data_IF_816295502034
#
_entry.id   IF_816295502034
#
_cell.length_a   1.000
_cell.length_b   1.000
_cell.length_c   1.000
_cell.angle_alpha   90.00
_cell.angle_beta   90.00
_cell.angle_gamma   90.00
#
_symmetry.space_group_name_H-M   'P 1'
#
loop_
_entity.id
_entity.type
_entity.pdbx_description
1 polymer ?
#
# COMPACT_ATOMS: atom_id res chain seq x y z
N UNK A 1 -10.48 -14.90 -24.03
CA UNK A 1 -11.42 -14.29 -24.72
C UNK A 1 -11.67 -12.41 -24.50
N UNK A 2 -12.02 -11.96 -25.39
CA UNK A 2 -11.66 -10.57 -25.68
C UNK A 2 -13.24 -9.55 -25.34
N UNK A 3 -13.34 -8.47 -25.17
CA UNK A 3 -14.95 -7.88 -25.50
C UNK A 3 -14.06 -6.58 -26.30
N UNK A 4 -14.84 -6.41 -27.30
CA UNK A 4 -14.16 -4.87 -28.05
C UNK A 4 -14.97 -3.97 -27.72
N UNK A 5 -14.39 -2.27 -28.22
CA UNK A 5 -15.38 -1.32 -27.84
C UNK A 5 -16.68 -0.79 -28.20
N UNK A 6 -16.96 -2.22 -29.16
CA UNK A 6 -18.63 -2.31 -29.91
C UNK A 6 -19.44 -3.40 -28.74
N UNK A 7 -18.82 -4.16 -27.97
CA UNK A 7 -19.03 -5.07 -27.24
C UNK A 7 -19.13 -6.42 -27.67
N UNK A 8 -18.65 -6.88 -28.39
CA UNK A 8 -18.63 -7.88 -29.12
C UNK A 8 -17.69 -8.86 -29.02
N UNK A 9 -17.76 -9.96 -28.43
CA UNK A 9 -17.26 -11.19 -28.17
C UNK A 9 -15.61 -11.83 -29.27
N UNK A 10 -14.77 -11.31 -28.86
CA UNK A 10 -13.40 -12.51 -29.27
C UNK A 10 -12.95 -13.09 -28.77
N UNK A 11 -12.60 -14.20 -29.74
CA UNK A 11 -11.70 -15.76 -29.04
C UNK A 11 -10.38 -15.66 -28.99
N UNK A 12 -9.82 -15.63 -28.31
CA UNK A 12 -8.03 -15.35 -28.36
C UNK A 12 -7.63 -16.96 -28.07
N UNK A 13 -6.44 -17.09 -28.85
CA UNK A 13 -5.38 -18.70 -28.32
C UNK A 13 -3.81 -18.25 -28.39
N UNK A 14 -2.83 -18.16 -27.65
CA UNK A 14 -1.69 -18.18 -28.46
C UNK A 14 -1.81 -16.88 -28.20
N UNK A 15 -2.00 -15.76 -27.72
CA UNK A 15 -1.84 -13.97 -27.75
C UNK A 15 -0.76 -13.91 -26.29
N UNK A 16 0.36 -13.39 -26.59
CA UNK A 16 0.95 -13.24 -25.05
C UNK A 16 0.81 -11.44 -25.04
N UNK A 17 0.54 -10.44 -26.48
CA UNK A 17 1.15 -9.18 -25.90
C UNK A 17 -0.42 -8.57 -25.77
N UNK A 18 -1.13 -7.87 -25.65
CA UNK A 18 -2.38 -6.88 -25.58
C UNK A 18 -1.82 -5.39 -25.37
N UNK A 19 -2.24 -4.82 -26.29
CA UNK A 19 -2.49 -3.30 -26.50
C UNK A 19 -3.89 -3.05 -25.98
N UNK A 20 -4.42 -1.97 -25.10
CA UNK A 20 -5.72 -1.25 -24.60
C UNK A 20 -6.11 -0.46 -25.70
N UNK A 21 -7.45 0.45 -25.45
CA UNK A 21 -7.37 1.49 -26.08
C UNK A 21 -6.58 2.98 -25.67
N UNK A 22 -8.26 4.23 -25.82
CA UNK A 22 -7.90 5.24 -25.09
C UNK A 22 -8.87 5.38 -23.57
N UNK A 23 -9.25 4.37 -23.63
CA UNK A 23 -10.46 4.53 -22.84
C UNK A 23 -9.87 3.84 -21.31
N UNK A 24 -10.58 3.29 -20.51
CA UNK A 24 -10.62 2.72 -19.08
C UNK A 24 -10.56 1.08 -19.81
N UNK A 25 -9.58 -0.08 -19.77
CA UNK A 25 -9.38 -0.90 -19.90
C UNK A 25 -9.20 -1.48 -19.26
N UNK A 26 -9.10 -3.14 -19.15
CA UNK A 26 -8.85 -3.97 -18.16
C UNK A 26 -8.46 -5.57 -19.30
N UNK A 27 -7.35 -5.41 -18.67
CA UNK A 27 -6.28 -6.45 -19.02
C UNK A 27 -5.82 -7.28 -18.95
N UNK A 28 -6.42 -8.95 -18.86
CA UNK A 28 -5.58 -9.65 -18.15
C UNK A 28 -4.69 -10.24 -18.51
N UNK A 29 -3.63 -10.50 -18.56
CA UNK A 29 -2.50 -12.12 -18.89
C UNK A 29 -3.16 -13.43 -18.82
N UNK A 30 -2.04 -14.34 -18.96
CA UNK A 30 -2.28 -15.90 -18.51
C UNK A 30 -1.10 -16.77 -17.56
N UNK A 31 -0.89 -17.74 -17.89
CA UNK A 31 0.31 -18.29 -17.07
C UNK A 31 1.98 -18.37 -17.67
N UNK A 32 1.66 -17.69 -18.29
CA UNK A 32 3.08 -17.11 -19.57
C UNK A 32 3.30 -15.81 -19.22
N UNK A 33 4.43 -15.12 -19.61
CA UNK A 33 5.02 -14.01 -19.59
C UNK A 33 4.95 -13.08 -20.95
N UNK A 34 3.57 -12.12 -20.59
CA UNK A 34 2.66 -11.33 -21.00
C UNK A 34 3.36 -9.81 -21.53
N UNK A 35 2.78 -9.25 -22.37
CA UNK A 35 3.23 -7.77 -22.76
C UNK A 35 1.75 -7.12 -22.52
N UNK A 36 1.35 -6.39 -21.96
CA UNK A 36 0.49 -5.89 -21.23
C UNK A 36 0.45 -4.37 -21.50
N UNK A 37 -0.16 -3.32 -22.28
CA UNK A 37 -0.06 -1.90 -22.80
C UNK A 37 -1.03 -1.38 -22.36
N UNK A 38 -1.79 -0.49 -21.66
CA UNK A 38 -3.24 -0.12 -21.06
C UNK A 38 -3.35 1.39 -22.12
N UNK A 39 -2.39 2.06 -22.64
CA UNK A 39 -2.39 3.01 -23.33
C UNK A 39 -2.71 4.38 -23.22
N UNK A 40 -4.17 4.85 -22.90
CA UNK A 40 -4.56 5.82 -22.66
C UNK A 40 -5.83 5.84 -21.51
N UNK A 41 -5.89 5.86 -20.11
CA UNK A 41 -7.23 6.33 -19.94
C UNK A 41 -6.81 5.49 -18.29
N UNK A 42 -7.84 5.41 -17.81
CA UNK A 42 -7.74 4.54 -16.20
C UNK A 42 -7.51 3.05 -16.37
N UNK A 43 -6.32 2.09 -16.12
CA UNK A 43 -6.57 1.25 -16.97
C UNK A 43 -6.43 0.04 -16.19
N UNK A 44 -6.88 -1.17 -15.71
CA UNK A 44 -6.60 -1.64 -14.67
C UNK A 44 -5.98 -3.86 -15.75
N UNK A 45 -4.38 -3.87 -14.59
CA UNK A 45 -3.72 -4.89 -15.39
C UNK A 45 -3.31 -5.84 -14.66
N UNK A 46 -3.74 -6.97 -14.97
CA UNK A 46 -3.59 -8.89 -14.50
C UNK A 46 -2.50 -9.13 -15.18
N UNK A 47 -1.60 -9.25 -14.66
CA UNK A 47 -0.26 -9.65 -15.25
C UNK A 47 -0.92 -11.62 -15.43
N UNK A 48 -1.29 -12.17 -14.29
CA UNK A 48 -1.74 -13.69 -14.16
C UNK A 48 -0.36 -14.36 -13.55
N UNK A 49 0.42 -15.42 -13.89
CA UNK A 49 1.57 -15.73 -13.97
C UNK A 49 2.40 -15.87 -14.63
N UNK A 50 3.82 -15.37 -14.24
CA UNK A 50 4.95 -15.52 -15.32
C UNK A 50 5.97 -14.07 -14.84
N UNK A 51 6.92 -14.27 -16.23
CA UNK A 51 7.27 -12.74 -16.00
C UNK A 51 6.96 -11.78 -16.35
N UNK A 52 5.66 -10.84 -16.50
CA UNK A 52 4.87 -10.06 -17.31
C UNK A 52 5.48 -8.32 -17.07
N UNK A 53 5.04 -7.83 -18.36
CA UNK A 53 5.56 -6.45 -18.23
C UNK A 53 4.02 -5.45 -18.72
N UNK A 54 3.94 -5.07 -17.44
CA UNK A 54 2.71 -4.17 -17.45
C UNK A 54 3.12 -2.78 -17.91
N UNK A 55 2.32 -2.24 -18.60
CA UNK A 55 2.70 -0.77 -19.37
C UNK A 55 0.99 0.03 -18.55
N UNK A 56 1.26 0.77 -17.72
CA UNK A 56 -0.38 1.38 -17.90
C UNK A 56 -0.41 2.44 -19.37
N UNK A 57 0.53 3.61 -19.01
CA UNK A 57 0.31 4.44 -20.44
C UNK A 57 0.37 5.81 -19.37
N UNK A 58 -0.99 6.39 -20.17
CA UNK A 58 -1.56 7.84 -19.53
C UNK A 58 -2.48 8.00 -18.78
N UNK A 59 -2.49 8.24 -17.45
CA UNK A 59 -3.76 8.06 -16.76
C UNK A 59 -3.71 8.17 -15.70
N UNK A 60 -4.42 7.35 -14.66
CA UNK A 60 -4.04 6.55 -13.36
C UNK A 60 -4.55 5.19 -13.69
N UNK A 61 -3.68 4.39 -13.50
CA UNK A 61 -3.82 2.78 -13.85
C UNK A 61 -2.99 1.85 -12.44
N UNK A 62 -4.09 1.12 -12.59
CA UNK A 62 -3.70 -0.57 -11.60
C UNK A 62 -2.92 -1.05 -12.19
N UNK A 63 -1.95 -1.63 -11.04
CA UNK A 63 -1.77 -2.87 -11.22
C UNK A 63 -2.74 -4.19 -10.02
N UNK A 64 -2.89 -5.16 -10.23
CA UNK A 64 -4.11 -5.98 -9.79
C UNK A 64 -3.52 -7.28 -9.58
N UNK A 65 -3.12 -7.77 -8.18
CA UNK A 65 -2.49 -9.05 -7.87
C UNK A 65 -3.54 -9.87 -6.85
N UNK A 66 -4.75 -9.04 -6.99
CA UNK A 66 -6.32 -9.82 -5.85
C UNK A 66 -6.31 -10.76 -6.11
N UNK A 67 -6.40 -11.70 -7.82
CA UNK A 67 -6.09 -13.34 -7.81
C UNK A 67 -4.84 -14.19 -7.32
N UNK A 68 -3.94 -13.68 -6.55
CA UNK A 68 -2.56 -14.40 -6.61
C UNK A 68 -3.19 -15.19 -4.96
N UNK A 69 -2.34 -16.15 -5.00
CA UNK A 69 -2.92 -17.12 -4.17
C UNK A 69 -1.80 -17.10 -2.71
N UNK A 70 -0.64 -16.27 -3.45
CA UNK A 70 0.62 -15.61 -1.90
C UNK A 70 0.91 -14.39 -2.15
N UNK A 71 1.19 -14.06 -0.62
CA UNK A 71 2.70 -12.95 -0.82
C UNK A 71 2.43 -12.37 -2.22
N UNK A 72 2.13 -11.19 -2.42
CA UNK A 72 3.33 -10.08 -3.37
C UNK A 72 4.00 -9.10 -3.25
N UNK A 73 4.65 -8.57 -3.67
CA UNK A 73 5.71 -7.43 -3.79
C UNK A 73 5.68 -6.78 -4.64
N UNK A 74 4.81 -5.90 -4.22
CA UNK A 74 5.22 -4.40 -5.70
C UNK A 74 5.54 -3.26 -4.98
N UNK A 75 6.53 -3.04 -5.65
CA UNK A 75 7.54 -1.64 -5.26
C UNK A 75 7.10 -0.56 -6.86
N UNK A 76 6.44 0.40 -7.14
CA UNK A 76 6.28 1.21 -7.50
C UNK A 76 7.12 2.21 -8.19
N UNK A 77 8.12 2.43 -6.90
CA UNK A 77 8.81 3.18 -7.35
C UNK A 77 10.73 2.85 -7.80
N UNK A 78 10.21 1.39 -8.10
CA UNK A 78 11.07 0.61 -8.28
C UNK A 78 10.81 0.39 -9.87
N UNK A 79 9.15 0.55 -10.24
CA UNK A 79 9.01 -0.13 -11.49
C UNK A 79 9.20 -1.59 -11.70
N UNK A 80 8.77 -2.41 -10.23
CA UNK A 80 8.93 -3.77 -10.04
C UNK A 80 7.78 -4.52 -9.27
N UNK A 81 7.58 -5.62 -9.69
CA UNK A 81 6.75 -6.77 -8.78
C UNK A 81 7.37 -8.40 -8.46
N UNK A 82 6.55 -8.53 -7.68
CA UNK A 82 6.81 -10.04 -7.30
C UNK A 82 5.65 -10.59 -7.38
N UNK A 83 5.13 -11.63 -8.50
CA UNK A 83 3.69 -12.48 -7.97
C UNK A 83 3.71 -13.18 -7.14
N UNK A 84 2.49 -13.81 -6.76
CA UNK A 84 2.58 -14.84 -6.03
C UNK A 84 3.06 -16.13 -6.45
N UNK A 85 3.28 -16.15 -7.60
CA UNK A 85 4.29 -17.68 -7.99
C UNK A 85 5.79 -17.25 -7.40
N UNK A 86 6.49 -15.88 -7.54
CA UNK A 86 7.70 -15.81 -7.08
C UNK A 86 8.28 -15.21 -8.53
N UNK A 87 7.60 -15.23 -9.36
CA UNK A 87 7.92 -14.70 -11.18
C UNK A 87 8.24 -13.16 -10.63
N UNK A 88 8.84 -12.58 -11.67
CA UNK A 88 9.31 -10.91 -11.70
C UNK A 88 8.47 -10.24 -12.62
N UNK A 89 7.68 -9.35 -12.60
CA UNK A 89 7.12 -8.58 -13.25
C UNK A 89 8.21 -7.06 -13.23
N UNK A 90 7.45 -6.15 -14.79
CA UNK A 90 8.57 -5.16 -14.93
C UNK A 90 7.19 -4.31 -15.10
N UNK A 91 6.97 -2.98 -14.35
CA UNK A 91 5.62 -2.07 -14.17
C UNK A 91 6.34 -1.05 -15.38
N UNK A 92 5.19 -0.09 -15.41
CA UNK A 92 5.84 1.05 -16.20
C UNK A 92 4.64 2.07 -16.08
N UNK A 93 4.27 3.49 -15.89
CA UNK A 93 3.17 3.76 -15.91
C UNK A 93 2.10 3.60 -14.94
N UNK A 94 2.40 3.51 -13.71
CA UNK A 94 1.67 2.57 -12.91
C UNK A 94 1.41 3.60 -11.83
N UNK A 95 0.43 3.73 -11.31
CA UNK A 95 0.08 4.51 -9.65
C UNK A 95 -0.76 4.10 -8.66
N UNK A 96 -1.33 3.21 -9.23
CA UNK A 96 -2.35 1.97 -8.23
C UNK A 96 -1.70 0.66 -8.12
N UNK A 97 -1.69 0.00 -7.00
CA UNK A 97 -1.68 -1.30 -6.61
C UNK A 97 -2.34 -2.12 -5.78
N UNK A 98 -3.32 -3.31 -6.05
CA UNK A 98 -3.93 -4.39 -4.86
C UNK A 98 -3.44 -5.50 -4.73
N UNK A 99 -2.82 -5.48 -3.61
CA UNK A 99 -2.56 -6.89 -3.32
C UNK A 99 -3.46 -8.29 -3.12
N UNK A 100 -2.76 -9.17 -2.72
CA UNK A 100 -3.38 -10.55 -3.03
C UNK A 100 -4.50 -10.57 -1.61
N UNK A 101 -4.54 -11.85 -1.26
CA UNK A 101 -5.25 -12.50 -0.08
C UNK A 101 -4.48 -13.28 1.25
N UNK A 102 -2.87 -12.58 1.13
CA UNK A 102 -1.85 -13.01 1.63
C UNK A 102 -1.45 -11.49 2.09
N UNK A 103 -0.33 -12.31 3.10
CA UNK A 103 0.64 -10.94 3.57
C UNK A 103 2.01 -10.35 2.67
N UNK A 104 1.39 -9.03 1.91
CA UNK A 104 1.71 -8.35 1.22
C UNK A 104 2.74 -7.22 1.52
N UNK A 105 3.50 -6.94 0.84
CA UNK A 105 4.46 -5.68 0.89
C UNK A 105 4.17 -4.60 -0.07
N UNK A 106 3.26 -3.67 -0.36
CA UNK A 106 3.06 -2.48 -1.42
C UNK A 106 4.04 -1.25 -0.95
N UNK A 107 4.65 -0.93 -1.68
CA UNK A 107 5.32 0.32 -1.87
C UNK A 107 4.94 1.14 -2.96
N UNK A 108 4.65 2.48 -2.99
CA UNK A 108 4.30 3.63 -4.09
C UNK A 108 5.72 4.30 -4.74
N UNK A 109 5.64 5.68 -4.80
CA UNK A 109 6.43 6.16 -4.98
C UNK A 109 6.47 7.65 -5.26
N UNK A 110 6.63 8.77 -5.94
CA UNK A 110 6.69 9.97 -5.35
C UNK A 110 5.83 10.76 -5.42
N UNK A 111 4.15 9.74 -6.40
CA UNK A 111 3.02 10.70 -6.89
C UNK A 111 2.03 10.17 -5.74
N UNK A 112 0.97 10.79 -5.87
CA UNK A 112 -0.22 10.43 -5.37
C UNK A 112 -0.30 8.88 -5.69
N UNK A 113 -0.28 7.99 -4.61
CA UNK A 113 -1.32 6.73 -4.85
C UNK A 113 -2.43 5.76 -4.53
N UNK A 114 -3.05 5.20 -4.81
CA UNK A 114 -3.43 4.13 -3.62
C UNK A 114 -2.98 2.66 -3.95
N UNK A 115 -2.86 2.46 -2.98
CA UNK A 115 -2.28 1.00 -1.99
C UNK A 115 -3.43 0.02 -1.25
N UNK A 116 -4.02 -1.18 -1.64
CA UNK A 116 -4.98 -1.86 -1.64
C UNK A 116 -4.26 -2.92 -0.66
N UNK A 117 -4.32 -3.51 0.35
CA UNK A 117 -3.51 -4.58 1.00
C UNK A 117 -4.03 -5.66 0.78
N UNK A 118 -5.45 -5.62 0.94
CA UNK A 118 -6.45 -6.62 0.55
C UNK A 118 -6.79 -7.51 1.61
N UNK A 119 -6.36 -8.78 2.00
CA UNK A 119 -6.70 -9.53 2.65
C UNK A 119 -5.46 -9.70 3.20
N UNK A 120 -5.23 -10.26 4.36
CA UNK A 120 -3.57 -10.69 5.03
C UNK A 120 -3.50 -9.62 6.15
N UNK A 121 -2.10 -9.67 6.45
CA UNK A 121 -1.42 -8.75 7.68
C UNK A 121 -0.17 -8.42 6.39
N UNK A 122 -0.61 -7.04 6.24
CA UNK A 122 -0.12 -6.01 4.78
C UNK A 122 0.82 -5.08 5.53
N UNK A 123 1.80 -4.56 4.31
CA UNK A 123 2.65 -3.62 4.89
C UNK A 123 2.84 -2.63 3.88
N UNK A 124 2.30 -1.52 4.04
CA UNK A 124 2.15 -0.60 3.10
C UNK A 124 2.89 1.06 3.09
N UNK A 125 3.81 1.31 2.38
CA UNK A 125 4.20 2.58 2.28
C UNK A 125 3.91 3.40 1.12
N UNK A 126 3.33 4.37 1.43
CA UNK A 126 3.02 5.42 0.54
C UNK A 126 4.12 5.89 -0.60
N UNK A 127 5.16 6.46 0.37
CA UNK A 127 6.15 7.20 -0.32
C UNK A 127 5.80 8.79 0.03
N UNK A 128 6.52 9.50 -1.08
CA UNK A 128 6.15 10.90 -1.08
C UNK A 128 4.46 10.88 -1.60
N UNK A 129 4.04 11.68 -1.46
CA UNK A 129 2.55 12.26 -2.08
C UNK A 129 1.17 11.81 -1.42
N UNK A 130 0.33 12.57 -1.81
CA UNK A 130 -0.91 12.36 -1.25
C UNK A 130 -1.86 11.13 -1.19
N UNK A 131 -1.54 9.61 -0.63
CA UNK A 131 -1.50 8.76 -0.56
C UNK A 131 -3.23 8.62 0.10
N UNK A 132 -3.56 7.22 -0.57
CA UNK A 132 -4.79 6.77 -0.17
C UNK A 132 -4.36 5.02 0.26
N UNK A 133 -4.02 4.68 1.71
CA UNK A 133 -3.63 3.33 2.15
C UNK A 133 -4.49 2.66 2.37
N UNK A 134 -4.80 1.52 2.03
CA UNK A 134 -6.27 0.77 2.83
C UNK A 134 -5.59 -0.39 2.81
N UNK A 135 -5.51 -1.40 4.57
CA UNK A 135 -4.84 -2.53 4.85
C UNK A 135 -5.13 -3.20 4.77
N UNK A 136 -6.74 -3.46 4.94
CA UNK A 136 -7.97 -4.08 4.76
C UNK A 136 -8.56 -5.11 5.42
N UNK A 137 -8.61 -6.42 5.46
CA UNK A 137 -8.71 -7.49 6.82
C UNK A 137 -7.21 -7.64 7.10
N UNK A 138 -6.90 -7.69 8.44
CA UNK A 138 -5.69 -8.71 8.69
C UNK A 138 -5.21 -7.60 10.32
N UNK A 139 -4.00 -7.81 10.06
CA UNK A 139 -3.47 -6.68 10.94
C UNK A 139 -2.20 -6.28 10.19
N UNK A 140 -2.66 -5.07 9.63
CA UNK A 140 -1.59 -3.98 8.34
C UNK A 140 -0.78 -2.75 9.29
N UNK A 141 -0.11 -2.61 9.04
CA UNK A 141 1.12 -1.89 9.40
C UNK A 141 1.42 -0.78 7.87
N UNK A 142 1.28 0.58 8.16
CA UNK A 142 1.50 1.35 7.21
C UNK A 142 2.96 1.89 8.18
N UNK A 143 4.44 2.40 7.18
CA UNK A 143 5.61 1.85 7.31
C UNK A 143 6.29 3.58 6.59
N UNK A 144 6.72 4.20 7.62
CA UNK A 144 7.38 5.77 7.42
C UNK A 144 8.51 5.41 7.77
N UNK A 145 9.15 4.55 7.66
CA UNK A 145 10.66 4.33 8.42
C UNK A 145 11.69 4.93 7.55
N UNK A 146 11.08 5.16 6.34
CA UNK A 146 12.16 5.93 5.21
C UNK A 146 12.07 7.41 5.21
N UNK A 147 11.05 7.78 5.65
CA UNK A 147 10.62 9.44 5.60
C UNK A 147 12.17 9.73 5.92
N UNK A 148 12.13 11.36 5.80
CA UNK A 148 13.50 12.03 5.75
C UNK A 148 13.26 12.95 7.09
N UNK A 149 11.85 13.20 7.21
CA UNK A 149 11.42 14.16 8.55
C UNK A 149 9.98 13.41 9.49
N UNK A 150 10.09 13.95 10.36
CA UNK A 150 8.93 13.91 11.30
C UNK A 150 7.37 13.91 10.65
N UNK A 151 6.71 13.06 11.20
CA UNK A 151 5.83 12.17 10.26
C UNK A 151 4.61 12.46 12.05
N UNK A 152 3.63 12.38 11.68
CA UNK A 152 1.93 12.75 12.03
C UNK A 152 1.02 11.54 11.50
N UNK A 153 1.08 10.66 12.53
CA UNK A 153 0.02 9.50 12.42
C UNK A 153 -1.49 9.70 13.35
N UNK A 154 -2.55 9.54 12.75
CA UNK A 154 -3.78 9.66 13.50
C UNK A 154 -4.44 8.38 13.46
N UNK A 155 -4.35 7.19 13.51
CA UNK A 155 -5.57 6.19 12.73
C UNK A 155 -7.03 6.27 13.51
N UNK A 156 -7.38 6.99 14.77
CA UNK A 156 -8.47 7.04 15.01
C UNK A 156 -9.14 7.88 13.80
N UNK A 157 -8.56 8.83 13.17
CA UNK A 157 -9.19 10.13 12.12
C UNK A 157 -8.70 9.20 11.01
N UNK A 158 -8.00 8.35 10.73
CA UNK A 158 -7.62 7.28 9.24
C UNK A 158 -6.75 8.39 8.85
N UNK A 159 -5.61 9.49 9.46
CA UNK A 159 -5.03 10.44 8.36
C UNK A 159 -3.52 10.08 9.10
N UNK A 160 -2.66 10.32 8.09
CA UNK A 160 -1.21 10.71 8.12
C UNK A 160 -0.51 11.89 7.56
N UNK A 161 0.05 12.62 7.66
CA UNK A 161 0.90 13.66 7.60
C UNK A 161 2.66 13.01 7.18
N UNK A 162 3.20 12.53 6.23
CA UNK A 162 4.19 12.15 5.91
C UNK A 162 5.49 12.74 5.91
N UNK A 163 6.59 13.12 5.75
CA UNK A 163 7.95 13.33 5.92
C UNK A 163 8.20 14.46 4.96
N UNK A 164 7.75 14.65 4.07
CA UNK A 164 7.35 15.72 3.01
C UNK A 164 6.23 16.73 3.17
N UNK A 165 5.32 16.33 3.92
CA UNK A 165 4.35 17.71 4.63
C UNK A 165 3.04 17.20 3.89
N UNK A 166 2.84 15.75 3.29
CA UNK A 166 1.73 15.56 2.19
C UNK A 166 0.87 14.70 3.49
N UNK A 167 -0.35 14.93 2.67
CA UNK A 167 -1.63 14.04 3.51
C UNK A 167 -2.18 13.09 3.34
N UNK A 168 -2.02 11.78 3.91
CA UNK A 168 -2.41 10.78 3.77
C UNK A 168 -3.84 10.15 4.54
N UNK A 169 -4.19 9.55 3.50
CA UNK A 169 -5.73 8.88 3.79
C UNK A 169 -5.02 7.47 4.33
N UNK A 170 -5.51 6.81 5.47
CA UNK A 170 -6.11 6.04 5.78
C UNK A 170 -6.87 4.92 6.17
N UNK A 171 -6.78 3.81 6.07
CA UNK A 171 -7.67 3.01 6.39
C UNK A 171 -7.60 1.34 6.52
N UNK A 172 -8.34 0.88 7.90
CA UNK A 172 -7.71 -0.66 8.26
C UNK A 172 -6.74 -0.90 8.86
N UNK A 173 -6.02 0.29 9.11
CA UNK A 173 -4.89 -0.19 9.74
C UNK A 173 -4.28 -0.26 11.28
N UNK A 174 -3.81 -1.05 11.88
CA UNK A 174 -3.71 -1.43 13.05
C UNK A 174 -2.11 -0.82 13.72
N UNK A 175 -1.40 -0.88 12.87
CA UNK A 175 -0.07 -0.87 13.05
C UNK A 175 0.70 0.37 12.42
N UNK A 176 1.89 1.24 13.05
CA UNK A 176 2.38 2.52 12.52
C UNK A 176 4.10 2.36 13.15
N UNK A 177 4.81 2.29 11.77
CA UNK A 177 6.09 2.58 12.23
C UNK A 177 6.70 4.34 11.94
N UNK A 178 7.32 4.69 12.85
CA UNK A 178 7.46 6.10 12.59
C UNK A 178 8.57 6.40 11.61
N UNK A 179 8.91 7.60 11.64
CA UNK A 179 10.49 7.93 10.31
C UNK A 179 11.98 7.74 11.33
N UNK A 180 12.87 8.18 11.38
CA UNK A 180 14.06 8.41 11.82
C UNK A 180 13.73 10.22 12.61
N UNK A 181 12.87 10.45 12.98
CA UNK A 181 12.56 11.93 13.43
C UNK A 181 11.54 11.58 14.54
N UNK A 182 11.40 13.14 15.33
CA UNK A 182 10.53 13.06 16.07
C UNK A 182 9.13 12.78 15.50
N UNK A 183 8.37 12.31 16.14
CA UNK A 183 6.86 11.61 15.39
C UNK A 183 5.85 11.73 16.58
N UNK A 184 4.78 12.00 15.96
CA UNK A 184 4.11 11.84 16.60
C UNK A 184 2.95 10.98 16.27
N UNK A 185 2.31 10.08 16.61
CA UNK A 185 1.85 8.72 16.60
C UNK A 185 0.69 8.38 17.49
N UNK A 186 -0.65 8.57 16.94
CA UNK A 186 -2.20 7.90 17.72
C UNK A 186 -2.61 7.17 17.29
N UNK A 187 -2.87 5.99 17.85
CA UNK A 187 -3.92 4.54 17.63
C UNK A 187 -4.89 5.21 17.06
N UNK A 188 -5.90 4.03 17.78
CA UNK A 188 -7.61 4.10 17.70
C UNK A 188 -8.61 3.54 19.00
N UNK A 189 -9.09 2.82 18.75
CA UNK A 189 -9.81 2.30 20.02
C UNK A 189 -9.77 0.33 19.52
N UNK A 190 -8.93 0.13 18.75
CA UNK A 190 -8.06 -1.34 18.61
C UNK A 190 -7.01 -1.40 19.28
N UNK A 191 -6.72 -2.61 19.60
CA UNK A 191 -5.04 -3.24 20.19
C UNK A 191 -4.02 -2.49 18.62
N UNK A 192 -3.66 -1.43 18.89
CA UNK A 192 -2.40 -1.22 18.09
C UNK A 192 -1.07 -1.27 18.35
N UNK A 193 -0.36 -1.53 17.32
CA UNK A 193 1.71 -1.75 17.74
C UNK A 193 1.64 -0.28 16.89
N UNK A 194 2.53 0.79 18.04
CA UNK A 194 3.07 2.38 17.57
C UNK A 194 4.68 2.19 17.62
N UNK A 195 5.11 1.69 16.64
CA UNK A 195 7.12 2.31 16.77
C UNK A 195 7.24 3.45 16.36
N UNK A 196 7.74 4.13 17.53
CA UNK A 196 8.62 5.63 16.85
C UNK A 196 9.82 5.54 16.21
N UNK A 197 10.39 4.51 16.58
CA UNK A 197 11.78 4.41 15.41
C UNK A 197 12.95 5.26 16.14
N UNK A 198 13.59 5.94 15.47
CA UNK A 198 14.69 7.02 16.01
C UNK A 198 13.94 8.29 16.17
N UNK A 199 14.84 9.37 17.11
CA UNK A 199 14.07 10.75 17.12
C UNK A 199 13.10 10.67 18.94
N UNK A 200 12.42 11.58 19.28
CA UNK A 200 11.85 11.99 20.26
C UNK A 200 10.52 12.08 20.27
N UNK A 201 9.80 10.76 20.45
CA UNK A 201 8.89 10.74 19.92
C UNK A 201 7.48 10.68 20.94
N UNK A 202 6.26 10.90 20.58
CA UNK A 202 4.66 11.01 21.02
C UNK A 202 3.67 10.26 20.61
N UNK A 203 3.76 8.92 21.84
CA UNK A 203 3.05 8.11 21.18
C UNK A 203 1.55 7.92 22.19
N UNK A 204 0.51 8.06 21.53
CA UNK A 204 -0.70 7.58 22.45
C UNK A 204 -1.73 6.68 21.83
N UNK A 205 -1.87 5.73 22.83
CA UNK A 205 -2.03 3.96 22.37
C UNK A 205 -3.80 4.61 21.81
N UNK A 206 -4.57 5.03 22.72
CA UNK A 206 -5.61 5.30 22.50
C UNK A 206 -6.65 4.30 23.40
N UNK A 207 -8.04 4.09 23.13
CA UNK A 207 -8.61 2.59 23.86
C UNK A 207 -7.65 1.08 23.29
N UNK A 208 -7.61 0.07 24.00
CA UNK A 208 -7.27 -1.26 23.56
C UNK A 208 -6.26 -1.33 24.40
N UNK A 209 -5.43 -2.88 23.91
CA UNK A 209 -4.25 -3.37 24.59
C UNK A 209 -3.48 -3.02 23.73
N UNK A 210 -2.06 -1.85 23.72
CA UNK A 210 -1.40 -1.69 22.70
C UNK A 210 0.01 -1.70 22.85
N UNK A 211 1.06 -1.97 22.24
CA UNK A 211 2.35 -2.11 22.38
C UNK A 211 2.95 -1.12 21.67
N UNK A 212 3.71 -0.21 22.54
CA UNK A 212 4.45 1.42 22.41
C UNK A 212 5.42 0.56 22.38
N UNK A 213 6.38 0.92 21.42
CA UNK A 213 7.64 1.09 21.11
C UNK A 213 8.38 2.70 20.37
N UNK A 214 9.08 3.38 22.06
CA UNK A 214 9.40 4.53 21.72
C UNK A 214 10.58 4.50 20.64
N UNK A 215 11.51 3.65 20.48
CA UNK A 215 12.66 3.66 19.71
C UNK A 215 13.87 4.06 20.49
N UNK A 216 14.92 4.89 19.66
CA UNK A 216 15.93 5.25 20.16
C UNK A 216 15.65 7.12 20.38
N UNK A 217 15.82 7.91 21.34
CA UNK A 217 15.82 9.12 22.01
C UNK A 217 15.23 9.49 23.27
N UNK A 218 14.54 9.89 23.30
CA UNK A 218 14.36 10.56 24.64
C UNK A 218 12.53 10.60 24.41
N UNK A 219 11.28 9.24 24.40
CA UNK A 219 10.22 9.50 23.94
C UNK A 219 9.34 9.53 25.06
N UNK A 220 8.15 9.80 24.78
CA UNK A 220 6.95 10.03 25.80
C UNK A 220 5.78 9.08 25.16
N UNK A 221 5.04 8.94 26.16
CA UNK A 221 3.52 8.21 25.74
C UNK A 221 2.44 9.10 26.57
N UNK A 222 1.78 9.65 25.76
CA UNK A 222 0.74 10.48 26.56
C UNK A 222 -0.73 9.69 26.78
N UNK A 223 -1.01 9.67 28.30
CA UNK A 223 -2.41 9.36 28.36
C UNK A 223 -3.18 10.47 29.16
N UNK A 224 -2.43 11.88 28.97
CA UNK A 224 -3.67 13.24 28.88
C UNK A 224 -4.72 13.15 28.28
N UNK A 225 -5.11 12.18 27.60
CA UNK A 225 -6.73 12.46 27.04
C UNK A 225 -7.39 11.09 27.63
N UNK A 226 -7.12 10.14 28.66
CA UNK A 226 -7.33 9.67 28.99
C UNK A 226 -8.67 9.97 30.14
N UNK A 227 -9.63 9.47 30.26
CA UNK A 227 -11.01 9.74 31.11
C UNK A 227 -10.92 9.26 32.70
N UNK A 228 -9.95 8.13 32.83
CA UNK A 228 -9.30 7.45 34.13
C UNK A 228 -8.09 7.70 34.62
N UNK A 229 -8.12 7.14 35.79
CA UNK A 229 -6.91 7.02 36.43
C UNK A 229 -5.83 5.93 35.50
N UNK A 230 -4.51 5.97 34.96
CA UNK A 230 -3.47 5.42 34.98
C UNK A 230 -2.76 4.95 35.67
N UNK A 231 -1.80 3.60 35.12
CA UNK A 231 -0.75 2.87 35.99
C UNK A 231 0.03 2.84 35.40
N UNK A 232 1.50 3.50 35.66
CA UNK A 232 2.69 3.16 34.41
C UNK A 232 3.50 2.48 35.10
N UNK A 233 4.30 1.42 34.87
CA UNK A 233 5.62 0.96 35.61
C UNK A 233 6.17 0.63 34.54
N UNK A 234 7.86 1.82 34.80
CA UNK A 234 8.76 1.37 33.48
C UNK A 234 9.44 0.92 33.78
#
# INVERSE_FOLDING_TARGET
SATDGNGDADTLSGIENVTGSSSNDSLTGDASANILDGGAGNDTLVGGNGADTLTGGTGTDTVDYSSDAAAVTVNLSTNSATDGNGDADTLSGIENATGSSSNDSLTGDASANTLDGGAGNDTLVGGNGADTLTGGTGTDTVDYSSDAAAVTVNLSTNSATDGNGDADTLSGIENVTGSSSNDSITGDASANTLDGGAGNDTLVGGNGADTLTGGTGTDTVDYSSDAAAVTVNL
#
